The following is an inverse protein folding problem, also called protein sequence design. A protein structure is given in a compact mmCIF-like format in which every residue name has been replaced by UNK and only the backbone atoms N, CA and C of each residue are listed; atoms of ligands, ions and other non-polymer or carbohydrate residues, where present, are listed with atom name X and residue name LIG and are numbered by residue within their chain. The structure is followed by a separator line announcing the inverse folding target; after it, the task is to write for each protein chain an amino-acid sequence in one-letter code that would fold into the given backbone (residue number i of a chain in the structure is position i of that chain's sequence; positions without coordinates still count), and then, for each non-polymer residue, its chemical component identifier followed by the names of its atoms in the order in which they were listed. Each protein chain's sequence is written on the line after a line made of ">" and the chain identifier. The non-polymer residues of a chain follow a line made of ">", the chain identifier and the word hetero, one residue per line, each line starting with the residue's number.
data_IF_333581485087
#
_entry.id   IF_333581485087
#
_cell.length_a   1.000
_cell.length_b   1.000
_cell.length_c   1.000
_cell.angle_alpha   90.00
_cell.angle_beta   90.00
_cell.angle_gamma   90.00
#
_symmetry.space_group_name_H-M   'P 1'
#
loop_
_entity.id
_entity.type
_entity.pdbx_description
1 polymer ?
#
# COMPACT_ATOMS: atom_id res chain seq x y z
N UNK A 1 -22.77 -3.98 21.55
CA UNK A 1 -22.66 -3.82 20.04
C UNK A 1 -21.73 -5.14 19.72
N UNK A 2 -21.82 -5.31 18.55
CA UNK A 2 -20.88 -6.51 17.69
C UNK A 2 -20.73 -6.30 16.37
N UNK A 3 -19.48 -6.23 15.86
CA UNK A 3 -19.58 -6.20 14.27
C UNK A 3 -19.51 -7.13 13.66
N UNK A 4 -19.98 -7.09 12.90
CA UNK A 4 -20.38 -8.00 11.21
C UNK A 4 -19.27 -8.01 10.59
N UNK A 5 -18.02 -7.86 10.58
CA UNK A 5 -16.80 -7.88 9.86
C UNK A 5 -15.89 -9.35 9.38
N UNK A 6 -15.49 -8.55 8.30
CA UNK A 6 -14.50 -9.66 7.59
C UNK A 6 -15.22 -11.15 7.63
N UNK A 7 -14.34 -12.16 7.88
CA UNK A 7 -14.50 -13.36 7.79
C UNK A 7 -16.34 -14.09 8.24
N UNK A 8 -16.41 -13.08 9.72
CA UNK A 8 -18.06 -13.64 10.01
C UNK A 8 -18.88 -12.22 9.98
N UNK A 9 -18.83 -11.80 8.52
CA UNK A 9 -19.45 -10.41 8.53
C UNK A 9 -20.87 -11.09 8.17
N UNK A 10 -21.02 -12.06 7.38
CA UNK A 10 -22.27 -12.77 6.80
C UNK A 10 -23.30 -12.98 8.02
N UNK A 11 -24.84 -13.04 7.42
CA UNK A 11 -25.85 -13.29 8.67
C UNK A 11 -25.42 -14.93 8.95
N UNK A 12 -25.29 -14.99 10.10
CA UNK A 12 -25.00 -16.32 10.31
C UNK A 12 -26.27 -17.41 10.19
N UNK A 13 -25.55 -18.35 9.66
CA UNK A 13 -26.27 -19.76 9.14
C UNK A 13 -27.02 -20.87 10.45
N UNK A 14 -25.97 -20.78 11.35
CA UNK A 14 -25.93 -22.23 12.63
C UNK A 14 -25.89 -20.90 13.91
N UNK A 15 -25.79 -20.05 13.96
CA UNK A 15 -26.33 -19.32 15.30
C UNK A 15 -27.19 -18.17 15.29
N UNK A 16 -28.36 -18.24 16.20
CA UNK A 16 -28.97 -16.97 16.56
C UNK A 16 -28.24 -16.10 17.42
N UNK A 17 -27.99 -14.69 17.09
CA UNK A 17 -28.12 -13.66 17.83
C UNK A 17 -29.06 -13.26 19.41
N UNK A 18 -28.34 -13.37 20.48
CA UNK A 18 -29.63 -12.67 21.58
C UNK A 18 -30.19 -11.42 21.02
N UNK A 19 -31.62 -11.14 21.19
CA UNK A 19 -32.21 -9.96 20.77
C UNK A 19 -31.88 -8.50 21.36
N UNK A 20 -31.06 -8.76 22.79
CA UNK A 20 -30.40 -7.72 22.48
C UNK A 20 -28.88 -7.26 22.58
N UNK A 21 -28.36 -7.94 21.60
CA UNK A 21 -27.28 -7.90 20.80
C UNK A 21 -27.56 -7.02 19.61
N UNK A 22 -27.18 -5.32 19.97
CA UNK A 22 -27.19 -4.70 18.50
C UNK A 22 -25.88 -4.94 17.66
N UNK A 23 -25.75 -5.16 16.24
CA UNK A 23 -25.08 -5.70 15.23
C UNK A 23 -24.65 -4.12 14.57
N UNK A 24 -23.17 -4.04 14.11
CA UNK A 24 -22.77 -2.94 13.51
C UNK A 24 -22.31 -3.67 12.11
N UNK A 25 -22.30 -3.24 11.03
CA UNK A 25 -22.15 -3.75 9.34
C UNK A 25 -21.14 -2.65 8.67
N UNK A 26 -20.53 -3.80 8.64
CA UNK A 26 -19.01 -2.89 8.09
C UNK A 26 -18.72 -3.18 6.62
N UNK A 27 -18.83 -1.58 6.02
CA UNK A 27 -19.64 -1.41 4.74
C UNK A 27 -18.54 -0.42 3.66
N UNK A 28 -17.82 -1.28 3.04
CA UNK A 28 -17.02 -0.60 1.89
C UNK A 28 -17.65 0.48 0.75
N UNK A 29 -18.88 1.36 1.40
CA UNK A 29 -19.35 2.75 0.58
C UNK A 29 -18.89 3.53 -0.25
N UNK A 30 -17.34 3.46 0.02
CA UNK A 30 -16.56 4.53 -1.01
C UNK A 30 -15.98 3.84 -2.25
N UNK A 31 -16.12 1.97 -1.75
CA UNK A 31 -15.43 1.43 -3.23
C UNK A 31 -16.37 1.81 -4.10
N UNK A 32 -16.84 3.03 -4.56
CA UNK A 32 -18.36 2.75 -5.29
C UNK A 32 -18.19 2.55 -6.61
N UNK A 33 -16.50 2.31 -7.12
CA UNK A 33 -15.87 1.69 -8.79
C UNK A 33 -16.24 0.60 -8.89
N UNK A 34 -16.33 -0.09 -7.84
CA UNK A 34 -15.88 -1.68 -7.48
C UNK A 34 -17.62 -2.23 -7.63
N UNK A 35 -18.23 -2.58 -9.08
CA UNK A 35 -19.32 -3.16 -9.04
C UNK A 35 -20.21 -4.29 -8.19
N UNK A 36 -18.34 -5.55 -8.21
CA UNK A 36 -18.35 -6.32 -7.26
C UNK A 36 -18.76 -6.17 -6.05
N UNK A 37 -17.82 -5.36 -5.47
CA UNK A 37 -17.86 -5.27 -4.00
C UNK A 37 -19.19 -4.02 -3.40
N UNK A 38 -19.77 -2.94 -4.81
CA UNK A 38 -21.16 -2.53 -4.05
C UNK A 38 -22.05 -3.61 -4.13
N UNK A 39 -22.45 -4.45 -4.96
CA UNK A 39 -23.63 -5.61 -5.16
C UNK A 39 -23.28 -6.50 -4.13
N UNK A 40 -22.30 -7.06 -3.87
CA UNK A 40 -21.52 -8.19 -2.69
C UNK A 40 -22.01 -6.85 -0.66
N UNK A 41 -21.73 -5.57 -1.21
CA UNK A 41 -22.56 -4.92 0.32
C UNK A 41 -24.02 -4.85 0.14
N UNK A 42 -24.83 -4.73 -1.00
CA UNK A 42 -26.04 -4.68 -1.42
C UNK A 42 -26.48 -5.87 -0.70
N UNK A 43 -26.00 -6.90 -1.19
CA UNK A 43 -26.54 -8.32 -0.57
C UNK A 43 -26.06 -8.78 0.97
N UNK A 44 -25.34 -8.18 1.37
CA UNK A 44 -24.75 -8.53 2.95
C UNK A 44 -25.50 -7.53 3.56
N UNK A 45 -25.61 -6.52 3.15
CA UNK A 45 -26.81 -5.31 4.19
C UNK A 45 -28.27 -5.95 4.16
N UNK A 46 -28.96 -6.58 2.88
CA UNK A 46 -30.03 -6.72 2.67
C UNK A 46 -30.51 -8.03 3.36
N UNK A 47 -29.44 -8.61 3.46
CA UNK A 47 -29.65 -9.96 4.43
C UNK A 47 -29.91 -9.65 5.83
N UNK A 48 -29.01 -9.08 6.73
CA UNK A 48 -29.09 -8.89 7.94
C UNK A 48 -30.61 -7.64 8.19
N UNK A 49 -30.64 -6.92 7.43
CA UNK A 49 -32.05 -6.03 7.66
C UNK A 49 -32.77 -6.82 7.30
N UNK A 50 -33.33 -7.96 6.39
CA UNK A 50 -34.88 -8.51 6.01
C UNK A 50 -34.71 -9.53 7.38
N UNK A 51 -33.94 -10.06 7.33
CA UNK A 51 -33.73 -11.27 8.91
C UNK A 51 -33.83 -11.19 10.26
N UNK A 52 -32.97 -9.59 9.96
CA UNK A 52 -33.40 -8.92 12.09
C UNK A 52 -33.96 -7.90 11.75
N UNK A 53 -35.50 -7.68 11.63
CA UNK A 53 -36.03 -6.50 11.67
C UNK A 53 -36.57 -5.74 13.17
N UNK A 54 -36.53 -6.26 14.14
CA UNK A 54 -36.66 -5.91 15.57
C UNK A 54 -35.31 -5.53 15.90
N UNK A 55 -34.17 -5.72 15.17
CA UNK A 55 -32.59 -5.73 16.12
C UNK A 55 -32.33 -4.54 15.54
N UNK A 56 -31.65 -3.53 16.74
CA UNK A 56 -31.32 -2.33 16.47
C UNK A 56 -29.65 -2.71 15.57
N UNK A 57 -30.05 -2.67 14.26
CA UNK A 57 -28.44 -2.46 13.28
C UNK A 57 -28.13 -1.39 13.13
N UNK A 58 -26.69 -0.94 13.13
CA UNK A 58 -26.26 0.26 13.18
C UNK A 58 -24.81 -0.17 12.25
N UNK A 59 -24.01 1.29 11.45
CA UNK A 59 -22.94 0.74 10.56
C UNK A 59 -21.56 0.99 11.09
N UNK A 60 -20.99 0.36 10.13
CA UNK A 60 -19.32 1.14 10.16
C UNK A 60 -19.25 1.05 8.63
N UNK A 61 -18.82 2.86 8.98
CA UNK A 61 -18.72 2.98 7.35
C UNK A 61 -16.85 3.02 6.34
N UNK A 62 -16.68 2.84 5.66
CA UNK A 62 -15.58 2.97 5.47
C UNK A 62 -15.18 4.31 4.28
N UNK A 63 -14.98 5.11 4.85
CA UNK A 63 -14.44 6.70 4.19
C UNK A 63 -13.15 6.65 4.53
N UNK A 64 -12.26 5.89 5.41
CA UNK A 64 -10.92 6.15 5.05
C UNK A 64 -10.08 5.79 3.59
N UNK A 65 -10.61 4.92 2.81
CA UNK A 65 -9.88 4.25 1.43
C UNK A 65 -10.01 5.57 0.28
N UNK A 66 -9.42 5.81 -0.66
CA UNK A 66 -7.68 5.27 -0.81
C UNK A 66 -6.89 5.71 0.18
N UNK A 67 -7.61 6.70 0.71
CA UNK A 67 -6.42 7.48 1.89
C UNK A 67 -5.16 7.06 2.54
N UNK A 68 -5.89 5.98 3.54
CA UNK A 68 -5.20 4.84 4.35
C UNK A 68 -4.28 4.12 4.07
N UNK A 69 -4.55 3.57 2.26
CA UNK A 69 -3.97 2.55 2.02
C UNK A 69 -2.54 3.28 1.06
N UNK A 70 -3.01 4.82 0.59
CA UNK A 70 -1.78 5.68 0.24
C UNK A 70 -0.86 6.45 1.71
N UNK A 71 -1.77 6.81 2.63
CA UNK A 71 -1.16 6.68 3.47
C UNK A 71 -0.16 6.11 4.52
N UNK A 72 -0.31 4.95 4.79
CA UNK A 72 1.01 3.49 4.87
C UNK A 72 1.79 3.24 3.88
N UNK A 73 1.50 3.42 2.40
CA UNK A 73 2.12 2.96 1.56
C UNK A 73 3.02 4.10 1.07
N UNK A 74 3.17 5.64 2.13
CA UNK A 74 3.85 6.89 1.95
C UNK A 74 3.66 7.42 0.53
N UNK A 75 2.56 7.22 -0.09
CA UNK A 75 2.42 7.88 -1.67
C UNK A 75 1.21 8.45 -1.44
N UNK A 76 0.90 9.88 -2.54
CA UNK A 76 -0.22 9.82 -2.91
C UNK A 76 -1.31 9.48 -4.36
N UNK A 77 -2.78 9.19 -3.41
CA UNK A 77 -3.63 8.54 -3.72
C UNK A 77 -4.32 9.45 -5.18
N UNK A 78 -4.68 8.96 -5.73
CA UNK A 78 -6.17 9.82 -6.74
C UNK A 78 -7.04 9.92 -5.33
N UNK A 79 -7.78 11.18 -5.54
CA UNK A 79 -8.93 11.23 -4.12
C UNK A 79 -10.18 10.33 -4.96
N UNK A 80 -10.45 10.00 -3.14
CA UNK A 80 -11.96 9.19 -3.88
C UNK A 80 -13.30 10.42 -3.58
N UNK A 81 -13.25 10.90 -4.02
CA UNK A 81 -14.59 11.46 -3.90
C UNK A 81 -15.99 10.83 -4.62
N UNK A 82 -17.06 10.90 -3.66
CA UNK A 82 -18.01 9.87 -3.95
C UNK A 82 -19.56 10.59 -3.26
N UNK A 83 -19.58 11.77 -3.16
CA UNK A 83 -20.87 12.22 -2.72
C UNK A 83 -21.95 11.74 -3.41
N UNK A 84 -22.40 11.58 -4.58
CA UNK A 84 -23.49 10.57 -4.91
C UNK A 84 -23.71 9.02 -4.54
N UNK A 85 -22.60 8.59 -4.24
CA UNK A 85 -22.62 7.18 -3.62
C UNK A 85 -22.66 7.36 -2.57
N UNK A 86 -22.65 8.13 -1.35
CA UNK A 86 -23.32 8.98 0.11
C UNK A 86 -24.45 8.77 -0.43
N UNK A 87 -25.39 9.37 -1.04
CA UNK A 87 -27.00 9.75 -1.69
C UNK A 87 -27.67 8.68 -1.35
N UNK A 88 -27.24 7.23 -2.46
CA UNK A 88 -27.71 6.49 -2.66
C UNK A 88 -27.51 5.15 -1.33
N UNK A 89 -26.36 5.47 -0.90
CA UNK A 89 -26.20 4.49 0.22
C UNK A 89 -26.93 5.38 1.51
N UNK A 90 -27.24 6.38 1.92
CA UNK A 90 -28.00 7.16 2.85
C UNK A 90 -29.42 6.84 2.86
N UNK A 91 -29.94 7.09 1.42
CA UNK A 91 -31.07 6.99 1.40
C UNK A 91 -32.10 5.49 1.03
N UNK A 92 -30.98 4.22 0.96
CA UNK A 92 -30.99 2.76 1.45
C UNK A 92 -31.09 2.69 2.65
N UNK A 93 -30.15 3.02 3.55
CA UNK A 93 -30.44 3.04 4.92
C UNK A 93 -31.45 3.71 5.58
N UNK A 94 -31.86 4.78 5.58
CA UNK A 94 -33.18 5.68 5.83
C UNK A 94 -34.22 4.75 5.42
N UNK A 95 -34.46 4.08 4.61
CA UNK A 95 -35.55 3.03 3.90
C UNK A 95 -35.22 1.89 4.78
N UNK A 96 -34.82 1.64 5.44
CA UNK A 96 -34.12 0.31 6.27
C UNK A 96 -33.95 1.01 7.68
N UNK A 97 -34.65 2.03 7.77
CA UNK A 97 -34.81 2.65 9.41
C UNK A 97 -33.33 2.30 10.11
N UNK A 98 -32.39 2.36 9.91
CA UNK A 98 -31.04 2.36 10.08
C UNK A 98 -30.97 3.79 10.42
N UNK A 99 -30.06 4.09 12.31
CA UNK A 99 -29.99 5.04 13.23
C UNK A 99 -29.40 5.52 13.98
N UNK A 100 -27.80 4.79 12.81
CA UNK A 100 -26.70 5.38 13.29
C UNK A 100 -25.30 4.78 12.68
N UNK A 101 -24.15 5.37 12.85
CA UNK A 101 -23.48 4.96 11.64
C UNK A 101 -21.81 5.43 12.84
N UNK A 102 -20.98 4.58 13.07
CA UNK A 102 -19.89 4.92 12.78
C UNK A 102 -19.02 5.10 11.69
N UNK A 103 -18.01 6.33 11.48
CA UNK A 103 -17.45 6.60 10.30
C UNK A 103 -15.50 6.25 10.53
N UNK A 104 -14.95 5.04 9.96
CA UNK A 104 -13.78 4.55 9.55
C UNK A 104 -13.07 5.88 8.69
N UNK A 105 -12.35 6.81 9.28
CA UNK A 105 -11.79 7.67 8.41
C UNK A 105 -13.48 8.97 8.61
N UNK A 106 -12.74 9.45 7.77
CA UNK A 106 -13.83 11.27 7.48
C UNK A 106 -13.45 11.52 6.28
N UNK A 107 -14.35 12.11 5.67
CA UNK A 107 -14.83 12.59 4.31
C UNK A 107 -13.99 13.88 4.63
N UNK A 108 -13.02 14.29 3.87
CA UNK A 108 -12.87 15.83 3.75
C UNK A 108 -13.73 16.69 2.88
N UNK A 109 -14.11 17.99 3.98
CA UNK A 109 -15.09 19.16 3.13
C UNK A 109 -16.21 18.41 2.39
N UNK A 110 -16.21 18.61 1.40
CA UNK A 110 -17.32 18.24 0.60
C UNK A 110 -18.04 17.01 0.79
N UNK A 111 -17.63 15.52 0.92
CA UNK A 111 -18.37 14.20 1.77
C UNK A 111 -18.60 14.61 3.00
N UNK A 112 -17.69 15.20 4.08
CA UNK A 112 -18.26 15.64 5.54
C UNK A 112 -19.55 16.44 5.08
N UNK A 113 -19.54 17.37 4.36
CA UNK A 113 -21.11 18.00 4.43
C UNK A 113 -21.88 17.59 4.06
N UNK A 114 -21.84 16.55 3.14
CA UNK A 114 -23.19 15.72 2.05
C UNK A 114 -23.39 14.81 3.11
N UNK A 115 -22.71 14.03 3.81
CA UNK A 115 -22.52 13.10 4.88
C UNK A 115 -23.86 14.26 6.29
N UNK A 116 -22.80 15.28 6.66
CA UNK A 116 -23.90 15.60 8.13
C UNK A 116 -25.43 15.72 7.33
N UNK A 117 -25.65 16.51 5.86
CA UNK A 117 -26.83 17.18 5.60
C UNK A 117 -27.50 15.59 5.19
N UNK A 118 -27.06 14.28 5.26
CA UNK A 118 -28.14 13.21 5.03
C UNK A 118 -28.01 12.61 6.39
N UNK A 119 -27.44 12.87 7.07
CA UNK A 119 -27.68 12.70 8.04
C UNK A 119 -28.77 13.09 9.17
N UNK A 120 -28.87 14.53 8.87
CA UNK A 120 -30.06 15.21 9.47
C UNK A 120 -31.49 14.99 8.86
N UNK A 121 -31.81 14.87 7.27
CA UNK A 121 -32.50 14.58 6.33
C UNK A 121 -31.80 13.98 5.36
N UNK A 122 -32.22 12.05 4.86
CA UNK A 122 -31.42 11.29 4.03
C UNK A 122 -32.68 12.06 2.71
N UNK A 123 -33.43 12.50 2.71
CA UNK A 123 -34.58 12.81 1.83
C UNK A 123 -34.20 14.06 1.09
N UNK A 124 -33.22 14.62 1.35
CA UNK A 124 -32.38 15.92 0.51
C UNK A 124 -31.80 15.58 -0.77
N UNK A 125 -31.79 16.15 -2.21
CA UNK A 125 -31.32 15.61 -2.99
C UNK A 125 -29.91 16.51 -2.94
N UNK A 126 -28.90 15.37 -3.21
CA UNK A 126 -27.25 15.75 -3.30
C UNK A 126 -26.89 16.97 -4.09
N UNK A 127 -27.71 16.88 -5.12
CA UNK A 127 -27.17 17.91 -6.18
C UNK A 127 -27.42 19.16 -5.43
N UNK A 128 -28.58 18.98 -4.62
CA UNK A 128 -29.21 20.64 -3.99
C UNK A 128 -27.85 21.05 -2.73
N UNK A 129 -27.59 19.90 -2.56
CA UNK A 129 -26.63 20.22 -1.19
C UNK A 129 -25.58 20.53 -1.50
N UNK A 130 -24.81 20.19 -2.84
CA UNK A 130 -23.45 20.42 -3.33
C UNK A 130 -23.67 21.68 -4.19
N UNK A 131 -24.15 22.60 -4.52
CA UNK A 131 -25.00 23.45 -5.13
C UNK A 131 -25.16 24.87 -3.99
N UNK A 132 -25.59 24.18 -2.66
CA UNK A 132 -25.22 25.01 -1.55
C UNK A 132 -24.30 25.41 -0.98
N UNK A 133 -23.42 24.00 -1.01
CA UNK A 133 -22.07 23.90 -0.52
C UNK A 133 -21.09 24.83 -1.30
N UNK A 134 -21.14 24.44 -2.76
CA UNK A 134 -20.29 25.30 -3.65
C UNK A 134 -20.50 26.73 -3.88
N UNK A 135 -22.05 27.40 -3.40
CA UNK A 135 -22.56 28.56 -3.69
C UNK A 135 -21.93 29.07 -2.44
N UNK A 136 -22.19 28.58 -1.64
CA UNK A 136 -21.89 29.16 -0.19
C UNK A 136 -20.22 29.21 0.20
N UNK A 137 -19.86 28.36 -0.25
CA UNK A 137 -18.19 28.41 0.60
C UNK A 137 -17.38 29.50 -0.71
N UNK A 138 -17.36 28.70 -2.12
CA UNK A 138 -17.09 29.30 -2.72
C UNK A 138 -17.55 31.12 -3.67
N UNK A 139 -18.42 31.17 -3.06
CA UNK A 139 -18.95 31.95 -4.06
C UNK A 139 -18.55 32.61 -5.46
N UNK A 140 -18.06 33.06 -5.76
CA UNK A 140 -17.92 33.55 -7.33
C UNK A 140 -17.40 32.31 -8.02
N UNK A 141 -16.02 31.91 -7.59
CA UNK A 141 -15.69 30.77 -7.74
C UNK A 141 -16.65 29.09 -7.90
N UNK A 142 -17.83 29.39 -7.57
CA UNK A 142 -18.44 28.34 -7.23
C UNK A 142 -18.62 27.37 -8.65
N UNK A 143 -19.03 28.15 -9.51
CA UNK A 143 -19.03 26.94 -10.68
C UNK A 143 -17.53 26.30 -11.01
N UNK A 144 -16.65 26.71 -11.52
CA UNK A 144 -15.71 25.74 -11.99
C UNK A 144 -15.09 25.18 -10.59
N UNK A 145 -15.29 25.43 -9.39
CA UNK A 145 -14.96 24.74 -8.27
C UNK A 145 -16.19 23.22 -8.00
N UNK A 146 -17.21 23.47 -8.51
CA UNK A 146 -17.95 22.33 -8.32
C UNK A 146 -17.91 21.55 -9.72
N UNK A 147 -17.36 21.84 -10.99
CA UNK A 147 -17.33 21.34 -12.10
C UNK A 147 -15.71 20.11 -11.84
N UNK A 148 -15.09 20.91 -10.92
CA UNK A 148 -13.31 20.31 -10.76
C UNK A 148 -14.20 19.44 -9.63
N UNK A 149 -14.87 19.39 -8.64
CA UNK A 149 -15.10 18.22 -7.84
C UNK A 149 -16.09 17.37 -8.22
N UNK A 150 -17.04 17.30 -9.57
CA UNK A 150 -17.68 16.47 -10.09
C UNK A 150 -17.12 15.81 -10.85
N UNK A 151 -15.98 16.22 -11.67
CA UNK A 151 -15.10 15.81 -12.40
C UNK A 151 -13.91 14.59 -11.92
N UNK A 152 -13.56 15.49 -10.72
CA UNK A 152 -13.04 14.02 -9.79
C UNK A 152 -13.90 13.20 -9.29
N UNK A 153 -14.89 13.34 -8.89
CA UNK A 153 -15.46 12.30 -8.78
C UNK A 153 -16.45 10.90 -9.88
N UNK A 154 -16.53 11.82 -10.83
CA UNK A 154 -16.87 10.55 -12.17
C UNK A 154 -15.66 9.66 -12.20
N UNK A 155 -14.06 10.45 -12.04
CA UNK A 155 -13.18 9.76 -12.61
C UNK A 155 -13.10 8.57 -11.63
N UNK A 156 -13.08 8.95 -10.38
CA UNK A 156 -13.09 8.08 -9.58
C UNK A 156 -14.24 6.63 -9.11
N UNK A 157 -15.17 7.73 -9.69
CA UNK A 157 -16.41 6.51 -8.79
C UNK A 157 -16.70 5.73 -10.50
N UNK A 158 -16.50 5.88 -11.81
CA UNK A 158 -16.96 5.16 -13.10
C UNK A 158 -15.94 4.16 -13.28
N UNK A 159 -16.88 3.02 -13.03
CA UNK A 159 -15.67 1.33 -13.39
C UNK A 159 -15.02 1.48 -14.51
N UNK A 160 -15.97 1.99 -15.67
CA UNK A 160 -14.94 2.35 -16.97
C UNK A 160 -13.66 3.13 -16.51
N UNK A 161 -13.18 3.58 -15.80
CA UNK A 161 -12.27 4.39 -15.53
C UNK A 161 -11.08 3.26 -15.04
N UNK A 162 -11.50 1.97 -14.80
CA UNK A 162 -10.57 0.96 -14.10
C UNK A 162 -10.12 -0.37 -15.24
N UNK A 163 -8.99 -1.08 -14.95
CA UNK A 163 -9.12 -2.48 -15.87
C UNK A 163 -9.86 -3.15 -15.34
N UNK A 164 -10.16 -4.16 -16.81
CA UNK A 164 -11.17 -5.04 -16.70
C UNK A 164 -10.98 -5.83 -15.10
N UNK A 165 -11.74 -6.32 -15.12
CA UNK A 165 -11.39 -7.37 -13.69
C UNK A 165 -10.95 -6.67 -12.28
N UNK A 166 -10.61 -5.15 -12.10
CA UNK A 166 -10.11 -4.43 -10.96
C UNK A 166 -11.12 -4.99 -10.39
N UNK A 167 -10.53 -4.99 -9.06
CA UNK A 167 -11.09 -5.19 -7.69
C UNK A 167 -10.31 -4.53 -6.54
N UNK A 168 -11.30 -3.95 -5.92
CA UNK A 168 -10.72 -3.39 -4.59
C UNK A 168 -10.08 -2.03 -4.28
N UNK A 169 -9.41 -1.85 -3.47
CA UNK A 169 -8.26 -0.53 -3.60
C UNK A 169 -7.59 -0.13 -4.37
N UNK A 170 -7.90 0.95 -4.94
CA UNK A 170 -6.64 1.93 -5.96
C UNK A 170 -5.33 1.62 -5.10
N UNK A 171 -3.95 1.10 -6.00
CA UNK A 171 -2.76 1.07 -5.88
C UNK A 171 -2.41 2.28 -6.51
N UNK A 172 -0.98 2.59 -6.37
CA UNK A 172 -0.22 3.56 -7.44
C UNK A 172 -0.64 3.65 -8.99
N UNK A 173 0.13 2.42 -9.62
CA UNK A 173 -0.65 1.94 -11.15
C UNK A 173 -1.98 2.48 -11.26
N UNK A 174 -3.30 2.14 -10.40
CA UNK A 174 -4.35 2.44 -10.99
C UNK A 174 -4.85 4.14 -10.43
N UNK A 175 -3.97 4.61 -9.42
CA UNK A 175 -3.89 6.13 -9.51
C UNK A 175 -3.81 6.84 -10.63
N UNK A 176 -2.74 6.71 -10.97
CA UNK A 176 -1.83 7.63 -11.96
C UNK A 176 -1.59 7.04 -13.62
N UNK A 177 -1.79 5.75 -13.78
CA UNK A 177 -1.93 5.37 -15.63
C UNK A 177 -3.81 4.99 -15.46
N UNK A 178 -4.39 4.99 -14.77
CA UNK A 178 -5.83 4.66 -15.10
C UNK A 178 -6.61 6.16 -14.62
N UNK A 179 -6.30 6.37 -13.31
CA UNK A 179 -7.55 7.62 -12.95
C UNK A 179 -6.87 9.16 -13.08
N UNK A 180 -5.74 9.32 -12.85
CA UNK A 180 -5.03 10.77 -12.53
C UNK A 180 -4.02 10.48 -14.25
N UNK A 181 -4.57 10.67 -15.35
CA UNK A 181 -3.96 10.74 -16.47
C UNK A 181 -3.82 11.80 -16.98
N UNK A 182 -1.94 12.45 -17.82
CA UNK A 182 -2.27 13.32 -18.51
C UNK A 182 -3.22 14.13 -18.72
N UNK A 183 -3.93 13.84 -19.28
CA UNK A 183 -5.35 14.60 -20.04
C UNK A 183 -6.06 15.50 -19.40
N UNK A 184 -6.58 14.04 -17.94
CA UNK A 184 -7.69 14.55 -16.89
C UNK A 184 -6.80 15.51 -15.74
N UNK A 185 -6.02 15.72 -15.68
CA UNK A 185 -4.87 16.58 -14.92
C UNK A 185 -4.93 18.11 -15.91
N UNK A 186 -4.64 18.10 -16.76
CA UNK A 186 -4.67 19.07 -18.03
C UNK A 186 -5.96 19.36 -17.84
N UNK A 187 -7.06 18.83 -18.00
CA UNK A 187 -8.46 19.61 -18.20
C UNK A 187 -8.72 19.98 -16.07
N UNK A 188 -8.41 19.24 -15.29
CA UNK A 188 -8.63 19.74 -14.24
C UNK A 188 -7.38 20.91 -13.46
N UNK A 189 -6.49 20.94 -14.36
CA UNK A 189 -5.46 22.32 -13.41
C UNK A 189 -6.61 23.63 -14.42
N UNK A 190 -7.19 23.58 -15.71
CA UNK A 190 -7.81 24.58 -16.20
C UNK A 190 -8.98 24.93 -15.09
N UNK A 191 -9.55 24.44 -14.72
CA UNK A 191 -10.48 24.66 -13.89
C UNK A 191 -10.01 24.89 -12.63
N UNK A 192 -9.29 24.44 -12.18
CA UNK A 192 -8.87 25.06 -11.32
C UNK A 192 -8.28 26.69 -11.46
N UNK A 193 -7.40 26.89 -12.09
CA UNK A 193 -7.20 28.11 -12.55
C UNK A 193 -8.14 29.24 -12.96
N UNK A 194 -9.30 28.57 -13.63
CA UNK A 194 -10.74 29.50 -13.74
C UNK A 194 -11.37 29.95 -12.20
N UNK A 195 -11.41 28.65 -11.40
CA UNK A 195 -11.65 29.32 -9.85
C UNK A 195 -10.62 29.97 -9.29
N UNK A 196 -9.40 30.14 -9.22
CA UNK A 196 -8.71 31.28 -8.67
C UNK A 196 -8.93 32.40 -9.22
N UNK A 197 -9.55 32.33 -10.53
CA UNK A 197 -9.71 33.83 -11.23
C UNK A 197 -10.87 33.93 -11.08
N UNK A 198 -11.97 33.39 -10.88
CA UNK A 198 -13.01 33.41 -10.86
C UNK A 198 -13.45 34.23 -9.03
N UNK A 199 -12.36 33.83 -8.36
CA UNK A 199 -12.56 34.16 -6.58
C UNK A 199 -12.51 36.07 -7.02
N UNK A 200 -13.00 36.36 -6.29
CA UNK A 200 -13.69 37.85 -6.05
C UNK A 200 -12.91 38.36 -4.81
N UNK A 201 -13.09 37.40 -3.64
CA UNK A 201 -12.79 38.19 -2.31
C UNK A 201 -11.58 37.61 -1.63
N UNK A 202 -11.02 37.99 -0.39
CA UNK A 202 -10.23 37.36 0.02
C UNK A 202 -10.77 36.31 0.83
N UNK A 203 -11.63 36.03 1.46
CA UNK A 203 -12.24 34.62 1.85
C UNK A 203 -11.95 33.88 0.84
N UNK A 204 -12.97 33.78 -0.47
CA UNK A 204 -12.78 33.01 -1.42
C UNK A 204 -11.68 32.40 -2.10
N UNK A 205 -10.52 33.44 -2.10
CA UNK A 205 -9.20 33.29 -2.53
C UNK A 205 -8.99 32.17 -1.61
N UNK A 206 -8.60 32.50 -0.34
CA UNK A 206 -8.03 31.62 0.36
C UNK A 206 -9.10 30.05 0.48
N UNK A 207 -10.30 29.85 0.45
CA UNK A 207 -10.81 28.93 0.20
C UNK A 207 -10.41 27.93 -1.30
N UNK A 208 -9.77 28.53 -2.10
CA UNK A 208 -9.49 28.19 -3.34
C UNK A 208 -8.11 27.60 -2.82
N UNK A 209 -7.44 28.21 -2.39
CA UNK A 209 -6.19 28.31 -2.30
C UNK A 209 -6.00 27.01 -1.39
N UNK A 210 -6.76 26.98 -0.61
CA UNK A 210 -6.85 25.68 0.47
C UNK A 210 -7.57 24.08 -0.53
N UNK A 211 -7.92 23.86 -1.38
CA UNK A 211 -8.21 22.92 -1.85
C UNK A 211 -7.36 23.07 -2.78
N UNK A 212 -6.69 23.99 -3.63
CA UNK A 212 -5.58 23.91 -4.45
C UNK A 212 -4.42 23.09 -3.57
N UNK A 213 -3.92 23.44 -2.74
CA UNK A 213 -3.45 22.69 -1.82
C UNK A 213 -3.52 21.58 -1.10
N UNK A 214 -4.54 20.97 -0.63
CA UNK A 214 -5.23 19.93 -0.15
C UNK A 214 -5.23 18.76 -1.31
N UNK A 215 -5.83 19.14 -2.36
CA UNK A 215 -6.59 18.39 -3.50
C UNK A 215 -5.69 18.15 -4.16
N UNK A 216 -5.42 19.03 -5.55
CA UNK A 216 -4.88 19.76 -6.78
C UNK A 216 -3.30 19.14 -6.50
N UNK A 217 -2.38 20.18 -5.79
CA UNK A 217 -1.34 19.47 -5.98
C UNK A 217 -0.37 18.76 -5.06
N UNK A 218 -1.92 18.14 -4.26
CA UNK A 218 -1.19 16.35 -3.91
C UNK A 218 -1.49 15.55 -5.18
N UNK A 219 -2.44 15.62 -5.99
CA UNK A 219 -2.69 14.91 -7.25
C UNK A 219 -1.72 15.39 -8.24
N UNK A 220 -1.06 16.26 -8.53
CA UNK A 220 0.27 16.74 -9.07
C UNK A 220 1.11 16.41 -9.17
N UNK A 221 1.45 16.56 -7.53
CA UNK A 221 2.43 15.55 -6.40
C UNK A 221 2.58 13.93 -7.31
N UNK A 222 1.57 13.81 -6.44
CA UNK A 222 1.45 11.89 -6.75
C UNK A 222 1.72 11.67 -8.20
N UNK A 223 0.99 11.89 -9.18
CA UNK A 223 1.65 11.48 -10.56
C UNK A 223 3.29 11.74 -10.72
N UNK A 224 3.63 13.29 -10.57
CA UNK A 224 4.80 12.76 -10.32
C UNK A 224 5.81 12.43 -10.23
N UNK A 225 5.61 11.32 -8.81
CA UNK A 225 6.49 11.18 -8.18
C UNK A 225 6.08 9.61 -8.76
N UNK A 226 5.19 9.09 -8.91
CA UNK A 226 4.62 8.16 -9.91
C UNK A 226 5.76 7.61 -10.84
N UNK A 227 5.75 8.87 -12.06
CA UNK A 227 6.56 8.75 -13.01
C UNK A 227 8.28 8.80 -12.37
N UNK A 228 8.25 9.82 -11.66
CA UNK A 228 9.65 9.89 -11.89
C UNK A 228 10.81 9.01 -10.73
N UNK A 229 9.46 8.03 -10.39
CA UNK A 229 10.11 6.76 -9.42
C UNK A 229 10.39 5.36 -10.32
N UNK A 230 9.50 5.97 -11.56
CA UNK A 230 9.50 4.78 -12.50
C UNK A 230 10.87 5.10 -13.53
N UNK A 231 11.15 5.81 -13.18
CA UNK A 231 12.88 6.53 -14.16
C UNK A 231 13.75 6.46 -13.17
N UNK A 232 13.72 6.38 -11.96
CA UNK A 232 15.15 5.72 -11.34
C UNK A 232 15.28 5.04 -11.39
N UNK A 233 16.94 5.18 -11.58
CA UNK A 233 18.05 3.97 -10.95
C UNK A 233 17.42 2.88 -10.13
N UNK A 234 17.85 1.39 -10.14
CA UNK A 234 17.98 0.76 -9.63
C UNK A 234 19.25 0.36 -8.98
N UNK A 235 19.41 -0.63 -8.08
CA UNK A 235 20.67 -1.25 -8.01
C UNK A 235 21.31 -2.12 -8.92
N UNK A 236 22.77 -1.92 -9.30
CA UNK A 236 23.14 -2.69 -9.94
C UNK A 236 24.70 -3.41 -9.80
N UNK A 237 24.82 -4.41 -10.06
CA UNK A 237 26.12 -5.15 -9.35
C UNK A 237 26.90 -6.09 -10.04
N UNK A 238 27.98 -6.81 -10.40
CA UNK A 238 28.58 -8.16 -11.07
C UNK A 238 28.70 -8.77 -9.74
N UNK A 239 28.74 -9.56 -9.66
CA UNK A 239 28.86 -10.92 -8.49
C UNK A 239 29.99 -11.90 -8.93
N UNK A 240 30.75 -11.36 -8.37
CA UNK A 240 32.81 -11.91 -9.04
C UNK A 240 32.01 -13.59 -9.00
N UNK A 241 32.85 -14.70 -9.56
CA UNK A 241 33.00 -15.71 -9.22
C UNK A 241 34.42 -16.02 -8.63
N UNK A 242 34.30 -16.89 -7.58
CA UNK A 242 35.32 -16.88 -6.55
C UNK A 242 36.14 -18.50 -6.49
N UNK A 243 36.49 -18.98 -6.16
CA UNK A 243 37.42 -20.22 -5.91
C UNK A 243 35.92 -20.95 -5.20
N UNK A 244 35.82 -22.47 -5.24
CA UNK A 244 34.84 -23.79 -4.80
C UNK A 244 34.74 -23.42 -3.37
N UNK A 245 33.94 -22.95 -3.20
CA UNK A 245 33.54 -22.65 -1.60
C UNK A 245 32.89 -23.61 -1.31
N UNK A 246 32.20 -25.01 -1.79
CA UNK A 246 30.96 -25.82 -1.98
C UNK A 246 30.26 -25.57 -0.53
N UNK A 247 29.74 -24.29 -1.00
CA UNK A 247 28.68 -24.82 0.23
C UNK A 247 29.10 -23.75 1.42
N UNK A 248 29.88 -23.50 1.98
CA UNK A 248 31.17 -23.08 2.92
C UNK A 248 31.32 -21.53 2.87
N UNK A 249 30.40 -20.35 3.85
CA UNK A 249 30.67 -19.20 3.55
C UNK A 249 32.30 -18.47 4.73
N UNK A 250 32.59 -20.04 5.37
CA UNK A 250 33.99 -19.67 6.15
C UNK A 250 35.28 -19.43 5.13
N UNK A 251 35.06 -20.02 3.43
CA UNK A 251 36.06 -20.15 2.62
C UNK A 251 36.07 -19.36 1.66
N UNK A 252 34.95 -18.45 1.47
CA UNK A 252 34.19 -16.78 0.62
C UNK A 252 35.51 -15.83 1.43
N UNK A 253 36.40 -15.62 0.16
CA UNK A 253 36.94 -14.60 0.20
C UNK A 253 36.54 -13.22 0.19
N UNK A 254 35.75 -13.27 1.56
CA UNK A 254 34.44 -11.63 1.31
C UNK A 254 35.28 -10.26 1.38
N UNK A 255 36.50 -10.24 1.27
CA UNK A 255 37.31 -8.73 0.92
C UNK A 255 37.10 -9.10 -0.51
N UNK A 256 36.82 -9.46 -1.20
CA UNK A 256 36.91 -9.69 -2.90
C UNK A 256 35.66 -9.90 -3.46
N UNK A 257 34.62 -10.02 -2.33
CA UNK A 257 33.20 -9.73 -2.99
C UNK A 257 32.34 -8.62 -3.02
N UNK A 258 31.99 -8.68 -4.11
CA UNK A 258 31.15 -7.71 -4.79
C UNK A 258 30.64 -6.36 -3.74
N UNK A 259 30.46 -5.55 -3.33
CA UNK A 259 29.88 -4.50 -2.36
C UNK A 259 28.59 -3.91 -2.60
N UNK A 260 27.60 -4.16 -1.66
CA UNK A 260 26.25 -3.60 -1.66
C UNK A 260 25.72 -2.95 -1.24
N UNK A 261 26.35 -1.49 -1.58
CA UNK A 261 25.90 -0.45 -1.09
C UNK A 261 25.83 0.93 -2.19
N UNK A 262 25.04 1.89 -1.32
CA UNK A 262 24.83 2.04 -0.37
C UNK A 262 23.48 1.68 0.14
N UNK A 263 22.43 1.60 0.89
CA UNK A 263 21.52 0.94 1.71
C UNK A 263 20.63 2.47 2.00
N UNK A 264 19.46 2.45 1.46
CA UNK A 264 18.81 3.93 1.64
C UNK A 264 17.78 2.91 1.92
N UNK A 265 17.21 4.70 3.00
CA UNK A 265 15.87 4.83 3.66
C UNK A 265 14.61 4.99 2.54
N UNK A 266 13.91 3.93 3.22
CA UNK A 266 11.83 4.18 2.63
C UNK A 266 11.61 5.58 3.24
N UNK A 267 11.76 6.20 4.60
CA UNK A 267 11.50 7.27 4.84
C UNK A 267 12.55 7.90 5.66
N UNK A 268 12.86 9.12 4.58
CA UNK A 268 13.94 10.31 5.15
C UNK A 268 13.73 10.38 6.51
N UNK A 269 13.06 10.48 7.15
CA UNK A 269 13.17 10.66 8.63
C UNK A 269 13.31 9.66 9.41
N UNK A 270 13.63 8.41 8.91
CA UNK A 270 13.94 7.38 9.83
C UNK A 270 15.64 7.54 10.25
N UNK A 271 15.80 7.03 11.41
CA UNK A 271 17.25 6.93 12.20
C UNK A 271 18.03 6.02 11.16
N UNK A 272 19.48 6.81 10.84
CA UNK A 272 20.45 6.11 10.06
C UNK A 272 21.07 4.84 10.66
N UNK A 273 21.54 4.01 9.86
CA UNK A 273 21.46 2.80 10.14
C UNK A 273 23.03 2.45 9.45
N UNK A 274 24.39 1.59 10.00
CA UNK A 274 25.23 1.59 9.44
C UNK A 274 25.38 0.50 9.10
N UNK A 275 24.63 0.10 7.53
CA UNK A 275 24.40 -1.31 6.97
C UNK A 275 25.44 -1.19 5.74
N UNK A 276 25.87 -2.79 5.49
CA UNK A 276 26.63 -2.94 4.84
C UNK A 276 26.55 -4.32 4.02
N UNK A 277 26.59 -4.97 2.70
CA UNK A 277 26.44 -6.28 2.06
C UNK A 277 27.78 -6.40 1.48
N UNK A 278 27.46 -7.71 0.92
CA UNK A 278 28.87 -8.39 0.22
C UNK A 278 27.90 -9.84 -1.08
N UNK A 279 28.71 -9.44 -1.81
CA UNK A 279 28.17 -10.78 -3.01
C UNK A 279 28.93 -11.45 -3.51
N UNK A 280 28.71 -12.79 -3.42
CA UNK A 280 29.74 -13.36 -4.73
C UNK A 280 29.19 -14.88 -4.65
N UNK A 281 29.71 -15.43 -5.68
CA UNK A 281 29.38 -17.08 -6.01
C UNK A 281 30.20 -17.75 -6.22
N UNK A 282 30.13 -18.94 -6.08
CA UNK A 282 31.26 -19.98 -6.68
C UNK A 282 31.07 -20.96 -8.16
N UNK A 283 29.85 -20.84 -8.27
CA UNK A 283 29.76 -20.98 -9.66
C UNK A 283 28.39 -22.20 -9.19
N UNK A 284 28.10 -22.74 -8.34
CA UNK A 284 27.02 -23.74 -7.23
C UNK A 284 25.98 -22.95 -6.73
N UNK A 285 26.53 -21.84 -5.55
CA UNK A 285 25.78 -21.27 -4.46
C UNK A 285 26.45 -19.86 -4.57
N UNK A 286 25.46 -18.79 -4.39
CA UNK A 286 25.35 -17.57 -3.71
C UNK A 286 25.87 -17.71 -2.55
N UNK A 287 26.68 -16.31 -2.50
CA UNK A 287 26.76 -16.29 -0.79
C UNK A 287 26.87 -14.81 -0.93
N UNK A 288 26.15 -14.46 0.13
CA UNK A 288 25.87 -12.92 0.87
C UNK A 288 25.77 -12.71 2.24
N UNK A 289 27.07 -11.70 2.67
CA UNK A 289 27.29 -11.09 4.02
C UNK A 289 26.80 -9.78 4.03
N UNK A 290 25.82 -9.69 4.98
CA UNK A 290 24.78 -8.50 5.70
C UNK A 290 25.50 -8.44 6.58
N UNK A 291 25.82 -7.10 7.02
CA UNK A 291 26.50 -6.67 8.53
C UNK A 291 25.17 -5.36 8.72
N UNK A 292 25.31 -5.06 9.92
CA UNK A 292 24.79 -3.86 10.79
C UNK A 292 25.38 -3.39 11.80
N UNK A 293 25.69 -2.49 11.59
CA UNK A 293 27.10 -2.30 13.09
C UNK A 293 25.81 -1.63 14.27
N UNK A 294 25.95 -2.61 15.49
CA UNK A 294 24.46 -2.13 16.42
C UNK A 294 24.91 -3.04 17.35
N UNK A 295 24.69 -2.58 18.85
CA UNK A 295 24.57 -3.48 20.01
C UNK A 295 23.76 -4.49 19.62
N UNK A 296 23.75 -5.56 19.67
CA UNK A 296 23.22 -6.87 19.27
C UNK A 296 22.12 -7.10 20.68
N UNK A 297 22.65 -6.31 21.29
CA UNK A 297 21.22 -6.83 22.61
C UNK A 297 20.17 -5.71 22.61
N UNK A 298 20.34 -4.81 22.01
CA UNK A 298 19.36 -4.16 20.91
C UNK A 298 18.21 -4.52 20.14
N UNK A 299 18.80 -5.46 19.47
CA UNK A 299 18.16 -6.44 18.44
C UNK A 299 16.54 -7.31 18.66
N UNK A 300 15.80 -6.72 18.35
CA UNK A 300 14.20 -7.44 18.45
C UNK A 300 14.37 -9.28 17.98
N UNK A 301 14.03 -10.10 18.57
CA UNK A 301 14.18 -11.62 18.52
C UNK A 301 13.13 -12.16 19.45
N UNK A 302 11.72 -12.14 18.25
CA UNK A 302 10.95 -13.22 19.48
C UNK A 302 10.63 -14.34 18.59
N UNK A 303 11.37 -14.65 17.73
CA UNK A 303 11.12 -16.41 17.39
C UNK A 303 11.06 -16.02 15.98
N UNK A 304 9.89 -15.37 15.63
CA UNK A 304 9.24 -15.08 14.24
C UNK A 304 9.59 -14.61 13.52
N UNK A 305 10.12 -14.97 12.05
CA UNK A 305 10.85 -13.66 11.43
C UNK A 305 10.76 -12.48 10.60
N UNK A 306 9.21 -12.23 10.62
CA UNK A 306 8.85 -11.19 10.47
C UNK A 306 7.94 -10.35 11.50
N UNK A 307 8.15 -10.73 12.61
CA UNK A 307 8.11 -9.90 13.91
C UNK A 307 8.89 -9.58 15.10
N UNK A 308 10.28 -10.21 14.29
CA UNK A 308 11.81 -9.66 14.69
C UNK A 308 12.41 -8.80 14.03
N UNK A 309 13.36 -8.40 14.63
CA UNK A 309 14.20 -7.66 13.47
C UNK A 309 14.84 -8.55 12.18
N UNK A 310 14.73 -8.23 11.37
CA UNK A 310 15.43 -8.81 10.40
C UNK A 310 16.03 -8.91 9.06
N UNK A 311 16.28 -9.43 7.91
CA UNK A 311 16.70 -9.30 7.07
C UNK A 311 16.34 -10.08 5.90
N UNK A 312 15.84 -9.17 4.86
CA UNK A 312 15.10 -9.81 4.20
C UNK A 312 15.83 -10.22 2.54
N UNK A 313 15.90 -11.15 1.80
CA UNK A 313 16.50 -11.23 0.63
C UNK A 313 14.91 -11.25 -0.64
N UNK A 314 15.05 -10.68 -1.52
CA UNK A 314 14.19 -10.92 -2.15
C UNK A 314 15.11 -11.21 -4.09
N UNK A 315 14.64 -12.29 -4.64
CA UNK A 315 15.69 -12.51 -5.76
C UNK A 315 14.14 -12.93 -7.04
N UNK A 316 14.72 -12.55 -8.42
CA UNK A 316 13.55 -13.31 -9.54
C UNK A 316 14.10 -12.81 -10.53
N UNK A 317 14.28 -13.88 -11.97
CA UNK A 317 14.28 -13.90 -12.81
C UNK A 317 14.03 -12.60 -14.32
N UNK A 318 13.11 -11.93 -13.47
CA UNK A 318 12.68 -10.66 -14.30
C UNK A 318 12.03 -9.43 -13.10
N UNK A 319 11.98 -7.94 -13.12
CA UNK A 319 11.35 -7.23 -12.55
C UNK A 319 9.90 -7.30 -12.52
N UNK A 320 9.33 -8.20 -11.82
CA UNK A 320 8.21 -8.53 -11.17
C UNK A 320 7.54 -10.38 -10.74
N UNK A 321 6.70 -10.72 -10.77
CA UNK A 321 6.46 -12.26 -10.80
C UNK A 321 6.57 -12.91 -11.69
N UNK A 322 7.22 -14.33 -11.11
CA UNK A 322 7.30 -14.89 -10.26
C UNK A 322 8.45 -14.40 -9.29
N UNK A 323 8.60 -14.03 -7.93
CA UNK A 323 9.87 -13.87 -7.28
C UNK A 323 10.21 -14.86 -6.06
N UNK A 324 11.17 -14.84 -5.33
CA UNK A 324 11.21 -15.47 -4.00
C UNK A 324 11.82 -14.60 -3.06
N UNK A 325 11.32 -15.24 -1.49
CA UNK A 325 11.92 -14.18 -0.76
C UNK A 325 12.16 -15.10 0.22
N UNK A 326 13.84 -14.58 1.25
CA UNK A 326 13.85 -15.08 2.44
C UNK A 326 14.12 -14.21 3.38
N UNK A 327 13.58 -14.61 4.56
CA UNK A 327 13.80 -13.96 5.70
C UNK A 327 14.54 -14.29 6.99
N UNK A 328 15.55 -13.74 7.43
CA UNK A 328 16.57 -13.95 8.53
C UNK A 328 16.57 -13.56 9.90
N UNK A 329 16.48 -13.57 10.76
CA UNK A 329 16.13 -13.00 11.97
C UNK A 329 17.58 -13.41 12.81
N UNK A 330 17.89 -11.95 13.63
CA UNK A 330 19.11 -12.27 14.27
C UNK A 330 19.47 -13.80 14.87
N UNK A 331 18.56 -14.49 15.44
CA UNK A 331 18.94 -15.70 15.87
C UNK A 331 18.97 -16.64 14.41
N UNK A 332 19.57 -16.20 13.38
CA UNK A 332 19.13 -17.33 12.05
C UNK A 332 18.23 -18.10 11.88
N UNK A 333 16.76 -18.01 12.13
CA UNK A 333 16.04 -18.62 11.70
C UNK A 333 15.29 -18.50 10.73
N UNK A 334 14.85 -18.79 9.35
CA UNK A 334 14.48 -18.69 8.73
C UNK A 334 13.21 -18.69 7.99
N UNK A 335 12.55 -18.07 7.03
CA UNK A 335 11.40 -18.40 6.48
C UNK A 335 11.56 -18.27 4.94
N UNK A 336 10.91 -19.01 4.22
CA UNK A 336 11.15 -19.22 2.61
C UNK A 336 9.84 -19.21 2.10
N UNK A 337 9.80 -17.80 1.22
CA UNK A 337 8.19 -17.77 0.71
C UNK A 337 8.62 -17.67 -1.15
N UNK A 338 7.72 -18.30 -2.20
CA UNK A 338 7.58 -18.45 -3.28
C UNK A 338 6.33 -17.17 -3.98
N UNK A 339 6.82 -15.98 -4.58
CA UNK A 339 5.74 -15.19 -4.75
C UNK A 339 4.98 -15.23 -6.54
N UNK A 340 3.89 -16.20 -6.40
CA UNK A 340 3.67 -15.91 -7.84
C UNK A 340 3.76 -17.23 -8.32
N UNK A 341 4.16 -18.46 -7.14
CA UNK A 341 4.28 -19.88 -7.80
C UNK A 341 3.40 -20.42 -7.16
N UNK A 342 2.86 -22.14 -7.95
CA UNK A 342 2.00 -22.47 -6.95
C UNK A 342 2.36 -23.51 -5.74
N UNK A 343 3.74 -23.57 -5.82
CA UNK A 343 4.17 -24.28 -4.76
C UNK A 343 5.14 -23.38 -3.53
N UNK A 344 4.30 -23.05 -2.26
CA UNK A 344 5.04 -21.86 -1.20
C UNK A 344 4.72 -23.03 0.07
N UNK A 345 5.49 -23.18 1.15
CA UNK A 345 6.99 -22.29 0.87
C UNK A 345 7.80 -22.96 0.48
N UNK A 346 8.75 -22.14 -0.36
CA UNK A 346 10.00 -22.42 -1.01
C UNK A 346 10.94 -23.58 -0.07
N UNK A 347 11.62 -24.34 -0.80
CA UNK A 347 12.58 -24.91 -0.22
C UNK A 347 14.18 -24.46 -1.19
N UNK A 348 14.48 -23.60 -0.24
CA UNK A 348 15.59 -22.51 -0.10
C UNK A 348 17.25 -23.28 -0.30
N UNK A 349 17.12 -24.71 0.46
CA UNK A 349 18.24 -25.17 0.72
C UNK A 349 19.58 -24.13 1.26
N UNK A 350 19.17 -22.89 1.41
CA UNK A 350 19.24 -21.72 2.39
C UNK A 350 20.29 -22.52 3.40
N UNK A 351 21.29 -22.17 3.79
CA UNK A 351 22.30 -22.40 4.97
C UNK A 351 22.93 -20.92 5.40
N UNK A 352 22.00 -20.41 7.11
CA UNK A 352 22.80 -19.36 6.92
C UNK A 352 23.45 -19.58 8.59
N UNK A 353 24.36 -18.69 8.84
CA UNK A 353 24.98 -18.26 9.96
C UNK A 353 24.49 -17.16 10.65
N UNK A 354 24.22 -16.43 11.25
CA UNK A 354 23.90 -15.40 11.81
C UNK A 354 24.52 -15.24 13.42
N UNK A 355 25.92 -14.03 13.40
CA UNK A 355 26.40 -13.71 14.32
C UNK A 355 26.29 -12.41 14.94
N UNK A 356 26.19 -12.54 15.97
CA UNK A 356 25.73 -11.62 17.15
C UNK A 356 26.72 -11.47 18.62
N UNK A 357 27.95 -12.38 17.94
CA UNK A 357 29.27 -12.34 19.26
C UNK A 357 29.49 -10.71 19.51
N UNK A 358 30.11 -10.66 18.39
CA UNK A 358 30.46 -9.42 18.56
C UNK A 358 29.34 -7.92 19.30
N UNK A 359 30.39 -7.54 20.07
CA UNK A 359 29.32 -6.21 20.86
C UNK A 359 29.05 -5.01 19.93
N UNK A 360 29.55 -5.05 19.05
CA UNK A 360 29.30 -3.95 18.11
C UNK A 360 28.25 -3.97 16.35
N UNK A 361 28.11 -5.36 16.31
CA UNK A 361 27.83 -5.84 14.74
C UNK A 361 26.58 -6.97 14.85
N UNK A 362 25.85 -6.52 14.25
CA UNK A 362 24.99 -8.44 13.75
C UNK A 362 25.80 -8.64 12.32
N UNK A 363 26.23 -10.29 12.11
CA UNK A 363 26.77 -10.33 10.81
C UNK A 363 25.84 -11.26 10.18
N UNK A 364 25.73 -11.33 9.46
CA UNK A 364 24.51 -12.34 8.65
C UNK A 364 24.70 -13.15 7.52
N UNK A 365 25.56 -14.49 7.40
CA UNK A 365 26.52 -14.97 6.01
C UNK A 365 25.21 -15.77 5.63
N UNK A 366 25.22 -15.76 4.22
CA UNK A 366 23.89 -16.63 3.90
C UNK A 366 24.14 -17.43 2.41
N UNK A 367 23.97 -18.50 2.26
CA UNK A 367 24.58 -19.64 1.27
C UNK A 367 23.58 -19.96 0.71
N UNK A 368 23.01 -20.00 -0.38
CA UNK A 368 22.00 -20.76 -1.64
C UNK A 368 22.45 -21.33 -2.58
N UNK A 369 21.83 -22.17 -2.74
CA UNK A 369 22.68 -23.12 -3.94
C UNK A 369 21.48 -22.60 -5.47
N UNK A 370 22.65 -22.09 -6.34
CA UNK A 370 21.67 -21.66 -6.91
C UNK A 370 20.67 -22.26 -8.32
N UNK A 371 20.74 -23.82 -8.27
CA UNK A 371 20.02 -24.72 -8.73
C UNK A 371 18.61 -24.23 -8.25
N UNK A 372 18.18 -23.83 -6.60
CA UNK A 372 17.42 -23.45 -5.82
C UNK A 372 17.03 -22.12 -6.04
N UNK A 373 17.74 -21.23 -6.68
CA UNK A 373 17.67 -19.34 -5.86
C UNK A 373 16.87 -18.74 -7.17
N UNK A 374 15.87 -19.73 -7.86
CA UNK A 374 14.73 -19.09 -8.59
C UNK A 374 14.26 -20.19 -9.18
N UNK A 375 13.33 -19.90 -9.88
CA UNK A 375 12.75 -21.04 -11.02
C UNK A 375 13.63 -21.38 -11.88
N UNK A 376 13.64 -22.65 -12.49
CA UNK A 376 14.42 -23.32 -13.29
C UNK A 376 16.19 -22.99 -12.42
N UNK A 377 16.28 -22.75 -11.72
CA UNK A 377 17.42 -22.86 -10.89
C UNK A 377 18.20 -21.14 -11.82
N UNK A 378 19.58 -20.56 -11.60
CA UNK A 378 20.30 -19.54 -11.96
C UNK A 378 21.80 -20.22 -11.95
N UNK A 379 22.70 -19.77 -13.21
CA UNK A 379 24.19 -20.53 -13.37
C UNK A 379 25.05 -18.91 -13.61
N UNK A 380 25.98 -19.10 -14.06
CA UNK A 380 26.86 -18.34 -14.20
C UNK A 380 26.69 -17.71 -15.80
N UNK A 381 26.67 -16.03 -15.83
CA UNK A 381 26.36 -15.58 -17.08
C UNK A 381 24.65 -15.23 -16.89
N UNK A 382 23.82 -15.51 -16.02
CA UNK A 382 22.74 -15.05 -15.65
C UNK A 382 22.54 -13.68 -14.97
N UNK A 383 21.40 -12.87 -15.97
CA UNK A 383 21.13 -11.99 -15.09
C UNK A 383 19.91 -12.01 -14.08
N UNK A 384 20.15 -11.80 -12.61
CA UNK A 384 18.88 -11.74 -12.02
C UNK A 384 18.33 -10.46 -11.69
N UNK A 385 17.61 -10.79 -10.63
CA UNK A 385 16.75 -8.99 -9.99
C UNK A 385 16.51 -9.46 -8.58
N UNK A 386 17.68 -8.44 -7.86
CA UNK A 386 17.75 -8.89 -6.42
C UNK A 386 17.17 -7.21 -6.05
N UNK A 387 16.64 -7.49 -4.53
CA UNK A 387 16.99 -7.04 -3.62
C UNK A 387 17.26 -7.45 -2.14
N UNK A 388 17.77 -6.32 -0.91
CA UNK A 388 17.97 -7.05 -0.01
C UNK A 388 17.05 -5.65 0.58
N UNK A 389 16.45 -5.99 2.39
CA UNK A 389 15.74 -5.46 2.83
C UNK A 389 16.30 -5.31 4.56
N UNK A 390 16.61 -4.80 5.15
CA UNK A 390 16.57 -4.59 6.64
C UNK A 390 15.17 -4.44 7.20
N UNK A 391 14.81 -4.53 8.01
CA UNK A 391 13.36 -4.74 8.62
C UNK A 391 13.36 -4.45 9.74
N UNK A 392 13.70 -3.29 10.61
CA UNK A 392 12.80 -2.83 11.97
C UNK A 392 12.09 -3.00 12.35
N UNK A 393 12.00 -3.86 13.99
CA UNK A 393 10.72 -4.69 14.22
C UNK A 393 9.40 -3.62 14.79
N UNK A 394 8.44 -3.62 14.49
CA UNK A 394 7.50 -2.77 14.40
C UNK A 394 6.76 -2.32 15.54
N UNK A 395 7.67 -2.86 16.75
CA UNK A 395 6.92 -1.68 18.08
C UNK A 395 7.03 -0.14 18.59
N UNK A 396 7.23 0.35 17.32
CA UNK A 396 7.13 1.93 17.01
C UNK A 396 7.24 2.62 15.30
N UNK A 397 6.83 1.78 14.68
CA UNK A 397 6.29 1.66 13.60
C UNK A 397 8.06 1.00 12.50
N UNK A 398 7.32 0.06 11.46
CA UNK A 398 8.76 -0.64 10.66
C UNK A 398 9.40 0.75 9.81
N UNK A 399 10.72 0.41 9.80
CA UNK A 399 11.87 1.20 9.91
C UNK A 399 11.99 0.08 8.40
N UNK A 400 12.72 0.78 7.08
CA UNK A 400 13.09 -0.17 6.27
C UNK A 400 13.99 0.54 5.15
N UNK A 401 14.94 -0.32 5.45
CA UNK A 401 16.03 0.11 4.67
C UNK A 401 16.25 -1.12 3.13
N UNK A 402 16.73 -0.23 1.94
CA UNK A 402 17.15 -1.27 1.11
C UNK A 402 17.94 -1.04 0.21
N UNK A 403 18.86 -2.39 -0.73
CA UNK A 403 19.95 -2.00 -1.08
C UNK A 403 19.63 -1.45 -2.77
N UNK A 404 18.35 -1.78 -3.06
CA UNK A 404 18.18 -0.82 -4.58
C UNK A 404 16.95 0.44 -4.04
N UNK A 405 17.43 1.21 -4.85
CA UNK A 405 16.71 2.65 -4.26
C UNK A 405 14.84 3.02 -4.69
N UNK A 406 14.60 3.49 -4.11
CA UNK A 406 13.39 3.70 -4.57
C UNK A 406 12.52 2.62 -4.33
N UNK A 407 13.00 1.55 -3.62
CA UNK A 407 11.93 0.09 -3.06
C UNK A 407 11.79 0.14 -1.97
N UNK A 408 10.75 -0.90 -1.48
CA UNK A 408 10.45 -1.31 -0.54
C UNK A 408 10.13 -3.04 -0.23
N UNK A 409 9.85 -3.54 0.77
CA UNK A 409 9.35 -4.66 0.52
C UNK A 409 8.10 -4.97 -0.54
N UNK A 410 8.38 -6.79 -1.34
CA UNK A 410 7.00 -6.71 -2.17
C UNK A 410 7.58 -5.70 -3.58
N UNK A 411 8.52 -4.82 -3.60
CA UNK A 411 8.39 -3.95 -5.13
C UNK A 411 9.20 -4.61 -6.01
N UNK A 412 8.85 -5.85 -6.83
CA UNK A 412 10.03 -6.62 -7.85
C UNK A 412 9.99 -5.86 -8.93
N UNK A 413 9.18 -4.75 -9.27
CA UNK A 413 9.70 -3.60 -10.19
C UNK A 413 10.44 -3.00 -10.07
N UNK A 414 11.34 -3.12 -8.86
CA UNK A 414 12.35 -2.18 -8.67
C UNK A 414 13.75 -3.12 -7.89
N UNK A 415 13.66 -3.98 -7.87
CA UNK A 415 14.93 -5.34 -7.64
C UNK A 415 15.99 -4.44 -8.80
N UNK A 416 16.91 -4.30 -8.04
CA UNK A 416 18.59 -3.82 -8.43
C UNK A 416 18.66 -5.29 -9.75
N UNK A 417 19.60 -5.04 -10.48
CA UNK A 417 20.29 -6.04 -11.56
C UNK A 417 21.57 -6.70 -11.33
N UNK A 418 21.28 -7.75 -10.65
CA UNK A 418 22.63 -8.80 -10.55
C UNK A 418 23.08 -9.62 -11.66
N UNK A 419 24.59 -9.67 -12.07
CA UNK A 419 24.66 -10.44 -13.21
C UNK A 419 25.89 -11.15 -12.29
N UNK A 420 25.30 -13.16 -12.69
CA UNK A 420 26.93 -14.06 -12.23
C UNK A 420 27.47 -13.55 -13.12
N UNK A 421 28.94 -13.71 -12.58
CA UNK A 421 30.21 -13.60 -13.75
C UNK A 421 30.07 -14.87 -14.04
#
# INVERSE_FOLDING_TARGET
>A
ATLAYARYAYYPQRVRLESNIAVQLCLHVRNIHDPAIQANDVEFFNSWVTKEKDRPIYLWLYYCFPQEIAARGGWHCFPGFFAHGIDRWFKRFHRHGIRGAFFNGWGQDVEAYVTLKLLDDPTRSVDAILDDYFAGYYGAAATPMKELYLAIEHTYSDPAGYPEGFTGHQRKKIAWEHLGTAQRLTRFGRLMVQAQQAAKTDLETRRVALFKRAVWDYMVEGRRQYFARAKAPTGKTRVPRMPEAKGDPTKVAWAKAAALKPFHKKDPSQPTHQLEGRIAHDGTHLYLELTERVDPKSLHSDGIVWASDDWEIFIGKKRGRPYRQLGVSPRGSTEALAHGETATPWDSGARVVSDTSAADRWVTRIVLPLAKLVPGGAKAGDELYLNIVRVLAPRAGRHIYTWSPNSTVHEPDRYGEIVLE
#
